data_IF_753860158172
#
_entry.id   IF_753860158172
#
_cell.length_a   1.000
_cell.length_b   1.000
_cell.length_c   1.000
_cell.angle_alpha   90.00
_cell.angle_beta   90.00
_cell.angle_gamma   90.00
#
_symmetry.space_group_name_H-M   'P 1'
#
loop_
_entity.id
_entity.type
_entity.pdbx_description
1 polymer ?
#
# COMPACT_ATOMS: atom_id res chain seq x y z
N UNK A 1 -42.90 -25.58 -16.05
CA UNK A 1 -43.24 -24.44 -15.18
C UNK A 1 -42.21 -24.37 -13.90
N UNK A 2 -42.79 -25.19 -12.87
CA UNK A 2 -41.74 -25.35 -11.90
C UNK A 2 -40.79 -25.67 -11.52
N UNK A 3 -40.25 -26.67 -12.43
CA UNK A 3 -38.53 -27.04 -12.91
C UNK A 3 -37.72 -25.59 -12.98
N UNK A 4 -38.22 -24.80 -13.42
CA UNK A 4 -37.37 -23.41 -13.99
C UNK A 4 -37.13 -22.48 -13.03
N UNK A 5 -38.28 -21.97 -12.47
CA UNK A 5 -38.14 -21.54 -11.44
C UNK A 5 -37.43 -22.21 -9.86
N UNK A 6 -37.50 -23.43 -9.55
CA UNK A 6 -36.79 -23.57 -8.95
C UNK A 6 -35.04 -23.68 -8.88
N UNK A 7 -34.87 -23.97 -10.04
CA UNK A 7 -33.47 -23.98 -10.68
C UNK A 7 -32.79 -22.07 -10.27
N UNK A 8 -33.76 -21.34 -11.01
CA UNK A 8 -33.67 -19.77 -10.38
C UNK A 8 -33.31 -19.42 -9.42
N UNK A 9 -34.10 -20.23 -8.10
CA UNK A 9 -34.11 -20.09 -7.20
C UNK A 9 -32.81 -20.40 -5.90
N UNK A 10 -32.68 -21.48 -6.46
CA UNK A 10 -31.03 -22.22 -5.87
C UNK A 10 -30.01 -21.52 -6.56
N UNK A 11 -29.83 -21.08 -8.00
CA UNK A 11 -28.77 -19.93 -8.24
C UNK A 11 -28.74 -18.74 -7.80
N UNK A 12 -30.12 -18.19 -7.76
CA UNK A 12 -29.84 -16.96 -7.02
C UNK A 12 -29.26 -17.05 -5.34
N UNK A 13 -29.78 -18.05 -4.83
CA UNK A 13 -29.51 -18.29 -3.50
C UNK A 13 -27.70 -19.00 -3.20
N UNK A 14 -27.51 -19.24 -4.40
CA UNK A 14 -26.01 -19.07 -4.42
C UNK A 14 -25.23 -18.07 -4.61
N UNK A 15 -25.37 -17.72 -5.57
CA UNK A 15 -24.62 -15.87 -5.66
C UNK A 15 -25.13 -15.54 -4.35
N UNK A 16 -26.17 -15.19 -3.51
CA UNK A 16 -25.96 -14.59 -2.42
C UNK A 16 -24.88 -15.23 -1.39
N UNK A 17 -24.82 -16.00 -1.24
CA UNK A 17 -24.04 -17.31 -0.33
C UNK A 17 -22.26 -16.68 -0.45
N UNK A 18 -22.19 -16.43 -1.86
CA UNK A 18 -21.32 -16.06 -2.31
C UNK A 18 -20.36 -14.97 -2.12
N UNK A 19 -21.70 -14.22 -2.38
CA UNK A 19 -21.39 -12.31 -1.83
C UNK A 19 -21.05 -12.60 -0.29
N UNK A 20 -21.68 -12.99 0.50
CA UNK A 20 -21.44 -13.29 2.38
C UNK A 20 -20.36 -13.26 2.41
N UNK A 21 -20.16 -14.56 1.93
CA UNK A 21 -18.82 -14.95 2.06
C UNK A 21 -17.41 -14.58 1.34
N UNK A 22 -17.32 -13.61 0.01
CA UNK A 22 -16.27 -12.42 -0.01
C UNK A 22 -16.30 -11.07 0.76
N UNK A 23 -17.47 -10.68 1.32
CA UNK A 23 -17.75 -9.44 2.25
C UNK A 23 -16.54 -9.99 3.80
N UNK A 24 -17.37 -11.43 4.33
CA UNK A 24 -16.38 -11.48 5.68
C UNK A 24 -14.92 -11.52 5.20
N UNK A 25 -14.33 -12.49 4.26
CA UNK A 25 -13.04 -12.20 3.80
C UNK A 25 -12.48 -10.78 3.68
N UNK A 26 -12.58 -9.95 3.36
CA UNK A 26 -12.38 -8.70 3.47
C UNK A 26 -12.47 -7.70 5.21
N UNK A 27 -13.58 -8.28 5.78
CA UNK A 27 -13.67 -7.70 7.00
C UNK A 27 -12.74 -8.67 7.76
N UNK A 28 -12.71 -9.43 7.80
CA UNK A 28 -11.04 -10.59 8.20
C UNK A 28 -9.47 -10.03 8.01
N UNK A 29 -9.86 -9.43 6.98
CA UNK A 29 -8.07 -8.78 6.58
C UNK A 29 -8.33 -7.59 7.04
N UNK A 30 -8.97 -6.93 7.28
CA UNK A 30 -9.16 -5.43 7.56
C UNK A 30 -8.70 -5.16 8.92
N UNK A 31 -8.97 -6.45 9.60
CA UNK A 31 -9.01 -6.68 10.83
C UNK A 31 -7.89 -7.00 11.22
N UNK A 32 -7.20 -7.70 10.35
CA UNK A 32 -5.67 -8.11 10.95
C UNK A 32 -5.05 -7.24 10.32
N UNK A 33 -4.94 -5.85 9.11
CA UNK A 33 -4.31 -4.79 9.39
C UNK A 33 -4.23 -3.73 10.13
N UNK A 34 -5.72 -3.83 10.50
CA UNK A 34 -5.81 -2.62 11.31
C UNK A 34 -4.58 -3.04 12.36
N UNK A 35 -5.05 -4.16 13.33
CA UNK A 35 -3.89 -4.78 14.16
C UNK A 35 -2.37 -4.80 14.06
N UNK A 36 -2.18 -5.10 12.67
CA UNK A 36 -0.88 -5.04 12.41
C UNK A 36 -0.45 -3.58 12.58
N UNK A 37 -0.89 -2.84 11.61
CA UNK A 37 -0.57 -1.60 12.11
C UNK A 37 -0.73 -0.73 13.28
N UNK A 38 -1.43 -1.03 14.15
CA UNK A 38 -1.57 -0.26 15.32
C UNK A 38 -0.60 -0.77 16.47
N UNK A 39 0.41 -1.75 16.30
CA UNK A 39 1.29 -3.18 17.02
C UNK A 39 2.53 -1.80 16.22
N UNK A 40 2.42 -2.19 14.96
CA UNK A 40 3.77 -1.96 14.02
C UNK A 40 4.38 0.00 14.10
N UNK A 41 3.12 0.67 13.84
CA UNK A 41 3.31 1.99 14.55
C UNK A 41 4.03 2.55 14.94
N UNK A 42 4.74 1.78 15.87
CA UNK A 42 5.37 2.13 17.38
C UNK A 42 6.88 1.08 17.75
N UNK A 43 6.68 0.86 16.61
CA UNK A 43 7.94 0.14 16.55
C UNK A 43 9.36 0.53 16.56
N UNK A 44 10.26 0.02 16.99
CA UNK A 44 11.47 1.47 17.34
C UNK A 44 12.40 1.35 16.34
N UNK A 45 12.72 3.35 16.27
CA UNK A 45 12.60 4.17 14.80
C UNK A 45 11.91 4.22 14.09
N UNK A 46 10.44 3.85 14.34
CA UNK A 46 10.05 4.65 13.24
C UNK A 46 8.62 5.60 13.87
N UNK A 47 8.39 6.85 13.18
CA UNK A 47 7.42 8.08 13.49
C UNK A 47 6.35 7.96 12.40
N UNK A 48 5.08 8.37 12.89
CA UNK A 48 4.10 8.14 12.59
C UNK A 48 3.28 9.86 12.58
N UNK A 49 3.17 10.17 11.55
CA UNK A 49 2.73 11.50 10.99
C UNK A 49 1.34 11.69 11.47
N UNK A 50 0.32 12.69 11.50
CA UNK A 50 -0.87 12.90 12.04
C UNK A 50 -1.74 12.32 11.03
N UNK A 51 -1.62 12.21 9.69
CA UNK A 51 -2.13 11.37 8.60
C UNK A 51 -2.37 9.88 9.51
N UNK A 52 -1.89 9.29 9.59
CA UNK A 52 -1.38 8.15 9.60
C UNK A 52 -0.32 7.46 9.04
N UNK A 53 0.77 7.84 8.09
CA UNK A 53 1.60 7.76 7.88
C UNK A 53 2.82 7.33 8.62
N UNK A 54 3.53 6.08 8.69
CA UNK A 54 4.47 5.70 9.51
C UNK A 54 5.51 5.44 8.50
N UNK A 55 6.55 5.71 8.84
CA UNK A 55 8.22 6.03 8.15
C UNK A 55 9.00 5.31 9.19
N UNK A 56 10.47 4.60 8.57
CA UNK A 56 11.62 4.88 9.48
C UNK A 56 12.75 5.01 8.83
N UNK A 57 13.54 5.45 8.66
CA UNK A 57 14.79 6.39 8.43
C UNK A 57 16.14 5.26 8.32
N UNK A 58 16.19 4.30 7.31
CA UNK A 58 17.33 3.67 7.40
C UNK A 58 18.70 4.18 7.04
N UNK A 59 18.32 5.07 5.69
CA UNK A 59 19.76 6.02 5.71
C UNK A 59 19.54 7.02 5.58
N UNK A 60 19.84 7.92 5.54
CA UNK A 60 19.76 9.65 5.93
C UNK A 60 20.63 9.77 4.61
N UNK A 61 19.81 10.23 3.18
CA UNK A 61 20.55 10.76 1.93
C UNK A 61 21.39 12.22 1.86
N UNK A 62 22.15 12.76 1.18
CA UNK A 62 22.28 13.98 1.43
C UNK A 62 21.97 15.27 0.37
N UNK A 63 21.29 14.68 -0.77
CA UNK A 63 21.11 15.52 -2.26
C UNK A 63 19.94 16.37 -1.69
N UNK A 64 19.24 16.65 -2.97
CA UNK A 64 18.16 17.54 -3.01
C UNK A 64 16.73 16.62 -2.27
N UNK A 65 16.29 17.56 -1.76
CA UNK A 65 14.74 16.94 -1.27
C UNK A 65 13.75 17.23 -2.87
N UNK A 66 12.85 16.22 -2.63
CA UNK A 66 11.69 16.31 -3.25
C UNK A 66 10.54 16.78 -3.25
N UNK A 67 9.72 17.80 -4.00
CA UNK A 67 8.74 18.34 -3.24
C UNK A 67 7.57 17.21 -4.55
N UNK A 68 6.48 17.70 -4.30
CA UNK A 68 4.97 17.23 -4.99
C UNK A 68 4.98 17.18 -6.04
N UNK A 69 5.90 17.94 -6.79
CA UNK A 69 5.92 18.33 -8.09
C UNK A 69 7.43 17.66 -8.57
N UNK A 70 7.93 17.05 -8.08
CA UNK A 70 8.84 16.38 -8.97
C UNK A 70 8.95 14.96 -9.32
N UNK A 71 9.49 14.85 -10.52
CA UNK A 71 9.86 13.46 -10.79
C UNK A 71 10.69 12.98 -9.87
N UNK A 72 10.84 11.85 -8.96
CA UNK A 72 11.94 11.50 -8.26
C UNK A 72 12.39 10.28 -9.31
N UNK A 73 13.13 9.44 -9.10
CA UNK A 73 14.03 8.14 -9.81
C UNK A 73 13.88 7.45 -8.41
N UNK A 74 13.49 6.14 -8.11
CA UNK A 74 13.50 5.67 -6.91
C UNK A 74 13.81 3.80 -7.77
N UNK A 75 14.22 3.20 -6.66
CA UNK A 75 14.23 1.91 -5.91
C UNK A 75 13.12 1.51 -4.95
N UNK A 76 12.35 0.35 -5.43
CA UNK A 76 11.33 0.15 -4.26
C UNK A 76 10.78 -1.62 -4.23
N UNK A 77 10.23 -2.18 -3.01
CA UNK A 77 9.88 -3.04 -3.10
C UNK A 77 8.30 -2.73 -2.36
N UNK A 78 7.55 -3.12 -2.58
CA UNK A 78 6.16 -3.11 -1.89
C UNK A 78 5.63 -4.43 -1.80
N UNK A 79 4.80 -4.63 -0.55
CA UNK A 79 4.81 -5.87 0.20
C UNK A 79 3.64 -5.69 0.95
N UNK A 80 2.38 -6.76 1.33
CA UNK A 80 1.65 -6.60 1.98
C UNK A 80 2.33 -7.11 3.65
N UNK A 81 1.02 -6.91 4.58
CA UNK A 81 1.49 -7.51 6.09
C UNK A 81 1.93 -9.00 6.33
N UNK A 82 1.64 -9.39 5.08
CA UNK A 82 1.97 -10.96 5.23
C UNK A 82 3.13 -11.49 5.00
N UNK A 83 3.77 -10.40 4.27
CA UNK A 83 5.07 -10.57 3.46
C UNK A 83 5.20 -10.89 2.09
N UNK A 84 4.25 -10.58 1.82
CA UNK A 84 3.52 -11.31 -0.32
C UNK A 84 4.12 -10.00 -0.59
N UNK A 85 4.86 -10.10 -2.00
CA UNK A 85 4.71 -8.99 -2.55
C UNK A 85 4.35 -8.95 -3.65
N UNK A 86 3.72 -7.45 -4.00
CA UNK A 86 3.02 -7.07 -4.77
C UNK A 86 3.13 -6.02 -5.78
N UNK A 87 4.72 -5.83 -5.91
CA UNK A 87 5.46 -4.78 -6.68
C UNK A 87 6.60 -4.52 -6.24
N UNK A 88 7.81 -5.16 -6.99
CA UNK A 88 9.09 -4.47 -6.54
C UNK A 88 10.08 -3.58 -7.93
N UNK A 89 11.01 -3.22 -7.96
CA UNK A 89 11.91 -2.96 -9.01
C UNK A 89 13.02 -3.82 -8.71
N UNK A 90 13.72 -4.51 -10.22
CA UNK A 90 14.82 -4.97 -9.98
C UNK A 90 16.16 -4.44 -8.99
N UNK A 91 17.36 -5.55 -8.42
CA UNK A 91 18.32 -4.82 -7.69
C UNK A 91 19.03 -4.07 -9.31
N UNK A 92 19.25 -2.95 -8.56
CA UNK A 92 20.26 -2.32 -9.52
C UNK A 92 19.52 -1.57 -10.63
N UNK A 93 18.47 -1.44 -10.55
CA UNK A 93 17.70 -1.01 -11.39
C UNK A 93 16.74 0.51 -10.70
N UNK A 94 16.26 1.30 -11.69
CA UNK A 94 15.38 2.31 -11.24
C UNK A 94 14.46 2.56 -12.10
N UNK A 95 12.90 3.16 -11.58
CA UNK A 95 12.57 3.59 -12.46
C UNK A 95 12.05 5.16 -12.30
N UNK A 96 10.95 6.11 -13.35
CA UNK A 96 11.49 7.40 -12.73
C UNK A 96 9.57 7.83 -12.72
N UNK A 97 9.39 8.39 -11.85
CA UNK A 97 7.84 9.03 -12.09
C UNK A 97 7.47 10.46 -11.21
N UNK A 98 6.23 10.78 -11.70
CA UNK A 98 6.23 12.03 -11.29
C UNK A 98 5.17 11.99 -10.06
N UNK A 99 6.01 12.55 -8.80
CA UNK A 99 5.44 11.97 -7.40
C UNK A 99 4.08 12.51 -7.41
N UNK A 100 2.94 13.60 -7.59
CA UNK A 100 1.71 13.83 -7.61
C UNK A 100 1.10 12.76 -8.29
N UNK A 101 1.38 12.08 -8.96
CA UNK A 101 0.72 10.63 -9.65
C UNK A 101 0.53 9.52 -8.88
N UNK A 102 1.43 9.35 -7.73
CA UNK A 102 1.74 8.54 -6.49
C UNK A 102 0.19 8.47 -5.84
N UNK A 103 0.81 7.23 -4.99
CA UNK A 103 -0.55 6.93 -3.77
C UNK A 103 -0.09 8.05 -2.75
N UNK A 104 -1.05 8.42 -1.80
CA UNK A 104 -1.26 9.65 -0.90
C UNK A 104 -0.01 9.18 -0.24
N UNK A 105 0.46 8.11 0.59
CA UNK A 105 1.51 8.40 0.78
C UNK A 105 2.64 8.16 0.76
N UNK A 106 2.90 7.80 -0.78
CA UNK A 106 4.63 8.31 -1.04
C UNK A 106 4.08 10.01 -1.64
N UNK A 107 3.38 10.19 -1.73
CA UNK A 107 3.14 11.95 -1.72
C UNK A 107 3.91 12.99 -0.46
N UNK A 108 3.02 12.49 0.59
CA UNK A 108 3.57 12.65 2.16
C UNK A 108 5.22 12.15 2.25
N UNK A 109 5.74 11.01 2.12
CA UNK A 109 6.70 10.12 2.62
C UNK A 109 7.90 10.88 1.85
N UNK A 110 7.58 10.53 0.09
CA UNK A 110 9.42 10.77 -0.77
C UNK A 110 9.53 12.47 -0.56
N UNK A 111 8.65 13.21 0.43
CA UNK A 111 9.34 14.54 0.64
C UNK A 111 9.79 15.04 1.98
N UNK A 112 10.22 13.45 2.87
CA UNK A 112 10.84 13.61 3.98
C UNK A 112 12.00 13.12 3.82
N UNK A 113 12.16 12.47 2.51
CA UNK A 113 13.56 11.66 2.19
C UNK A 113 14.82 12.77 1.62
N UNK A 114 15.68 12.87 1.57
CA UNK A 114 16.87 13.40 0.50
C UNK A 114 17.14 12.45 0.20
N UNK A 115 17.71 12.89 -1.57
CA UNK A 115 18.53 11.82 -2.82
C UNK A 115 19.34 10.98 -2.12
N UNK A 116 19.47 9.74 -2.49
CA UNK A 116 20.55 9.10 -1.90
C UNK A 116 19.93 8.43 -0.74
N UNK A 117 18.85 8.53 0.01
CA UNK A 117 18.26 7.58 1.27
C UNK A 117 17.48 6.65 1.17
N UNK A 118 17.35 6.05 1.75
CA UNK A 118 17.00 5.01 2.39
C UNK A 118 15.68 4.45 3.24
N UNK A 119 14.24 4.81 3.17
CA UNK A 119 13.48 4.58 4.30
C UNK A 119 12.46 3.38 3.77
N UNK A 120 11.51 2.77 5.39
CA UNK A 120 10.53 2.16 5.18
C UNK A 120 9.34 2.76 5.44
N UNK A 121 8.80 2.90 4.96
CA UNK A 121 6.85 3.10 5.13
C UNK A 121 6.06 2.17 5.26
N UNK A 122 5.51 2.17 6.59
CA UNK A 122 4.06 2.00 6.32
C UNK A 122 2.61 2.53 6.40
N UNK A 123 2.63 2.39 5.14
CA UNK A 123 0.91 3.20 4.51
C UNK A 123 -0.31 2.56 5.04
N UNK A 124 -1.14 3.02 5.71
CA UNK A 124 -2.76 2.69 5.93
C UNK A 124 -3.35 2.81 4.80
N UNK A 125 -4.41 1.93 4.71
CA UNK A 125 -5.11 1.93 3.46
C UNK A 125 -5.59 2.85 3.12
N UNK A 126 -5.79 4.13 3.87
CA UNK A 126 -6.58 5.29 3.29
C UNK A 126 -5.44 6.27 2.47
N UNK A 127 -4.22 6.11 2.76
CA UNK A 127 -3.04 6.70 2.14
C UNK A 127 -2.81 5.74 0.74
N UNK A 128 -3.16 4.46 0.46
CA UNK A 128 -2.92 3.93 0.07
C UNK A 128 -4.12 3.75 -1.58
N UNK A 129 -4.61 2.52 -1.62
CA UNK A 129 -5.63 2.24 -2.69
C UNK A 129 -7.23 1.55 -1.61
N UNK A 130 -7.57 2.23 -0.31
CA UNK A 130 -8.34 2.46 0.75
C UNK A 130 -9.39 0.60 0.49
N UNK A 131 -10.43 0.89 -0.17
CA UNK A 131 -11.39 -0.07 -0.51
C UNK A 131 -11.42 -0.44 -1.49
N UNK A 132 -10.20 -0.07 -2.47
CA UNK A 132 -10.35 -0.76 -3.86
C UNK A 132 -9.38 -1.65 -3.82
N UNK A 133 -9.92 -2.07 -4.60
CA UNK A 133 -8.76 -3.59 -5.03
C UNK A 133 -7.76 -3.19 -6.28
N UNK A 134 -6.89 -3.05 -6.09
CA UNK A 134 -6.22 -2.43 -8.24
C UNK A 134 -6.00 -3.42 -8.87
N UNK A 135 -5.96 -4.85 -7.83
CA UNK A 135 -5.36 -5.98 -9.05
C UNK A 135 -5.78 -7.46 -7.37
N UNK A 136 -5.49 -8.31 -8.28
CA UNK A 136 -5.55 -9.65 -7.13
C UNK A 136 -4.62 -10.11 -6.10
N UNK A 137 -3.76 -9.01 -6.19
CA UNK A 137 -2.51 -9.01 -5.40
C UNK A 137 -2.86 -7.68 -4.14
N UNK A 138 -3.08 -6.78 -4.27
CA UNK A 138 -3.97 -5.62 -3.08
C UNK A 138 -5.57 -6.03 -2.96
N UNK A 139 -5.95 -6.60 -1.79
CA UNK A 139 -7.26 -6.82 -1.24
C UNK A 139 -7.46 -5.54 -0.54
N UNK A 140 -8.40 -5.04 -1.15
CA UNK A 140 -9.34 -3.59 0.13
C UNK A 140 -8.38 -3.59 1.60
N UNK A 141 -8.73 -2.17 1.75
CA UNK A 141 -7.74 -2.01 3.21
C UNK A 141 -6.72 -2.70 3.52
N UNK A 142 -5.69 -2.81 2.50
CA UNK A 142 -4.43 -3.65 3.09
C UNK A 142 -3.70 -1.87 3.42
N UNK A 143 -3.06 -2.29 4.45
CA UNK A 143 -1.33 -1.54 4.61
C UNK A 143 -0.32 -1.97 4.02
N UNK A 144 -0.27 -1.37 3.69
CA UNK A 144 0.85 -1.34 2.44
C UNK A 144 2.64 -0.84 2.85
N UNK A 145 3.55 -1.99 3.26
CA UNK A 145 4.89 -2.11 3.37
C UNK A 145 5.58 -1.52 2.15
N UNK A 146 6.65 -0.46 2.20
CA UNK A 146 7.23 -0.24 1.04
C UNK A 146 8.72 0.07 1.86
N UNK A 147 9.76 -0.69 1.22
CA UNK A 147 11.47 -0.02 1.24
C UNK A 147 11.64 0.83 0.09
N UNK A 148 12.09 1.97 0.14
CA UNK A 148 11.97 2.64 -0.54
C UNK A 148 13.73 3.23 -0.82
N UNK A 149 14.32 3.23 -1.75
CA UNK A 149 15.29 4.14 -1.86
C UNK A 149 15.60 5.27 -3.02
N UNK A 150 15.37 6.43 -2.69
CA UNK A 150 15.34 7.49 -3.36
C UNK A 150 16.93 7.85 -4.33
N UNK A 151 17.05 7.47 -5.23
CA UNK A 151 18.14 7.99 -6.23
C UNK A 151 18.59 8.98 -5.75
N UNK A 152 17.93 9.95 -6.91
CA UNK A 152 17.47 11.17 -7.27
C UNK A 152 16.01 12.18 -7.29
N UNK A 153 16.11 13.19 -7.58
CA UNK A 153 14.22 14.13 -7.53
C UNK A 153 14.93 15.16 -8.61
N UNK A 154 14.01 15.74 -9.20
CA UNK A 154 14.31 16.79 -10.41
C UNK A 154 12.69 17.75 -10.60
N UNK A 155 13.08 18.83 -10.61
CA UNK A 155 11.44 19.61 -11.17
C UNK A 155 11.76 19.64 -12.26
#
# INVERSE_FOLDING_TARGET
MKRTSIVFLITFLFLLLMSACQENMYMDWKLMNDKWYSVHKSDSGFITTPSGLCYKVIHQGYQRKPNINSIVIVNYKGSLIDGSVFDSIAIGTTIQMQLSTAIKGWQEGIPKMNGGGSYIFYIPSKLGYDTISTNSQIPPYSVLKFNVNLVDSYN
#
